data_IF_443086867819
#
_entry.id   IF_443086867819
#
_cell.length_a   1.000
_cell.length_b   1.000
_cell.length_c   1.000
_cell.angle_alpha   90.00
_cell.angle_beta   90.00
_cell.angle_gamma   90.00
#
_symmetry.space_group_name_H-M   'P 1'
#
loop_
_entity.id
_entity.type
_entity.pdbx_description
1 polymer ?
#
# COMPACT_ATOMS: atom_id res chain seq x y z
N UNK A 1 25.06 -20.33 -13.06
CA UNK A 1 24.81 -21.25 -12.00
C UNK A 1 23.35 -20.72 -12.02
N UNK A 2 22.46 -21.48 -12.22
CA UNK A 2 20.73 -21.03 -12.75
C UNK A 2 20.31 -20.63 -11.53
N UNK A 3 19.68 -19.20 -11.37
CA UNK A 3 18.95 -18.68 -9.84
C UNK A 3 17.33 -18.13 -10.76
N UNK A 4 16.91 -18.25 -10.13
CA UNK A 4 15.18 -17.73 -10.18
C UNK A 4 14.82 -16.20 -9.58
N UNK A 5 14.31 -15.56 -10.30
CA UNK A 5 13.79 -14.60 -9.60
C UNK A 5 12.18 -14.34 -9.49
N UNK A 6 11.78 -14.23 -8.25
CA UNK A 6 10.09 -14.63 -8.38
C UNK A 6 9.38 -12.85 -8.14
N UNK A 7 8.61 -13.14 -9.15
CA UNK A 7 8.00 -11.35 -9.04
C UNK A 7 6.71 -11.62 -8.29
N UNK A 8 5.48 -10.47 -8.03
CA UNK A 8 4.66 -10.73 -7.66
C UNK A 8 3.65 -9.63 -9.01
N UNK A 9 2.66 -10.17 -9.48
CA UNK A 9 1.80 -9.78 -10.89
C UNK A 9 2.67 -10.26 -11.68
N UNK A 10 2.36 -10.16 -13.14
CA UNK A 10 2.66 -9.87 -14.35
C UNK A 10 2.42 -8.88 -15.17
N UNK A 11 2.00 -7.49 -14.94
CA UNK A 11 1.57 -6.55 -15.40
C UNK A 11 2.69 -5.96 -15.72
N UNK A 12 4.08 -6.14 -16.92
CA UNK A 12 5.12 -5.29 -17.02
C UNK A 12 5.26 -5.18 -18.77
N UNK A 13 5.79 -4.04 -19.07
CA UNK A 13 6.24 -4.10 -20.55
C UNK A 13 7.97 -4.64 -20.09
N UNK A 14 8.50 -5.41 -20.49
CA UNK A 14 9.68 -6.12 -21.03
C UNK A 14 10.40 -5.40 -22.09
N UNK A 15 9.67 -4.42 -22.64
CA UNK A 15 10.62 -4.02 -23.95
C UNK A 15 11.32 -2.57 -23.56
N UNK A 16 10.74 -2.04 -21.71
CA UNK A 16 10.94 -0.91 -21.64
C UNK A 16 11.68 -1.12 -19.95
N UNK A 17 13.37 -0.87 -20.58
CA UNK A 17 14.30 -0.81 -19.15
C UNK A 17 13.85 -0.49 -18.41
N UNK A 18 13.35 0.77 -17.96
CA UNK A 18 13.15 1.55 -16.60
C UNK A 18 12.14 0.83 -15.87
N UNK A 19 10.99 0.64 -16.92
CA UNK A 19 9.24 -0.42 -16.34
C UNK A 19 10.36 -1.50 -15.91
N UNK A 20 10.45 -2.32 -16.66
CA UNK A 20 11.55 -3.95 -15.98
C UNK A 20 12.14 -3.90 -14.75
N UNK A 21 13.22 -2.66 -14.76
CA UNK A 21 13.86 -2.53 -13.39
C UNK A 21 13.03 -1.82 -12.47
N UNK A 22 12.51 -0.85 -11.93
CA UNK A 22 11.33 -0.28 -11.46
C UNK A 22 10.48 -1.89 -10.91
N UNK A 23 9.95 -2.60 -11.88
CA UNK A 23 9.19 -3.21 -11.32
C UNK A 23 9.65 -4.47 -10.28
N UNK A 24 10.94 -4.97 -11.05
CA UNK A 24 11.93 -6.29 -10.26
C UNK A 24 12.01 -5.51 -8.79
N UNK A 25 12.35 -4.44 -9.11
CA UNK A 25 12.96 -3.75 -7.75
C UNK A 25 11.37 -3.68 -6.41
N UNK A 26 10.41 -3.18 -7.12
CA UNK A 26 9.17 -3.68 -6.15
C UNK A 26 8.16 -4.45 -6.36
N UNK A 27 8.45 -5.69 -7.00
CA UNK A 27 8.22 -6.42 -6.97
C UNK A 27 8.55 -8.19 -6.51
N UNK A 28 9.91 -7.85 -6.31
CA UNK A 28 10.70 -9.22 -6.32
C UNK A 28 10.64 -10.03 -4.65
N UNK A 29 9.60 -11.27 -4.51
CA UNK A 29 9.23 -11.71 -3.63
C UNK A 29 10.62 -13.18 -3.20
N UNK A 30 10.79 -13.30 -1.72
CA UNK A 30 10.89 -14.56 -1.20
C UNK A 30 10.04 -15.67 -1.88
N UNK A 31 10.76 -16.78 -2.17
CA UNK A 31 10.21 -17.89 -2.73
C UNK A 31 9.00 -18.08 -2.26
N UNK A 32 9.14 -18.18 -0.66
CA UNK A 32 7.70 -18.25 0.08
C UNK A 32 6.53 -17.45 0.21
N UNK A 33 7.07 -16.40 -0.04
CA UNK A 33 6.13 -14.94 0.24
C UNK A 33 5.31 -15.05 -1.62
N UNK A 34 6.27 -15.33 -2.76
CA UNK A 34 5.88 -16.22 -4.04
C UNK A 34 4.72 -16.87 -4.20
N UNK A 35 4.64 -18.48 -3.77
CA UNK A 35 4.24 -19.18 -3.45
C UNK A 35 2.35 -18.84 -2.89
N UNK A 36 2.73 -18.06 -2.13
CA UNK A 36 1.53 -17.67 -1.40
C UNK A 36 0.92 -16.98 -2.34
N UNK A 37 1.62 -15.55 -2.87
CA UNK A 37 0.97 -14.38 -4.04
C UNK A 37 0.39 -15.23 -4.91
N UNK A 38 1.13 -16.45 -5.65
CA UNK A 38 0.52 -17.07 -6.67
C UNK A 38 -0.93 -17.49 -6.56
N UNK A 39 -0.95 -18.05 -5.49
CA UNK A 39 -2.38 -18.78 -4.66
C UNK A 39 -3.62 -17.77 -4.92
N UNK A 40 -3.22 -16.07 -5.25
CA UNK A 40 -3.81 -14.80 -5.07
C UNK A 40 -4.23 -14.89 -6.37
N UNK A 41 -3.16 -13.92 -7.09
CA UNK A 41 -2.77 -13.91 -8.48
C UNK A 41 -1.46 -14.05 -9.30
N UNK A 42 -1.31 -14.21 -10.50
CA UNK A 42 0.05 -14.58 -11.11
C UNK A 42 0.59 -13.49 -10.94
N UNK A 43 1.86 -14.32 -11.15
CA UNK A 43 3.28 -13.71 -10.60
C UNK A 43 4.16 -14.01 -11.61
N UNK A 44 5.61 -13.89 -12.08
CA UNK A 44 6.48 -13.77 -13.07
C UNK A 44 7.76 -14.70 -12.25
N UNK A 45 8.35 -15.78 -12.63
CA UNK A 45 9.60 -16.91 -12.35
C UNK A 45 10.90 -16.14 -13.83
N UNK A 46 11.52 -15.30 -13.05
CA UNK A 46 12.80 -15.24 -14.51
C UNK A 46 13.63 -15.90 -13.91
N UNK A 47 14.18 -16.78 -15.07
CA UNK A 47 15.50 -17.69 -15.21
C UNK A 47 16.53 -16.81 -15.57
N UNK A 48 17.77 -17.09 -14.53
CA UNK A 48 18.93 -16.15 -15.07
C UNK A 48 19.70 -17.13 -15.45
N UNK A 49 20.93 -16.95 -16.24
CA UNK A 49 22.17 -17.94 -16.36
C UNK A 49 23.10 -16.64 -16.31
N UNK A 50 23.93 -16.47 -15.86
CA UNK A 50 25.58 -15.62 -15.58
C UNK A 50 24.82 -14.52 -16.01
N UNK A 51 24.38 -13.90 -14.99
CA UNK A 51 23.36 -12.51 -14.87
C UNK A 51 22.74 -12.05 -15.70
N UNK A 52 22.10 -13.17 -16.86
CA UNK A 52 21.17 -12.49 -18.00
C UNK A 52 19.35 -13.50 -17.56
N UNK A 53 18.67 -12.65 -18.48
CA UNK A 53 17.55 -13.72 -18.03
C UNK A 53 17.42 -14.35 -19.52
N UNK A 54 17.61 -15.58 -19.07
CA UNK A 54 16.82 -16.67 -20.58
C UNK A 54 15.61 -16.75 -20.42
N UNK A 55 14.73 -16.71 -19.53
CA UNK A 55 13.48 -17.20 -19.55
C UNK A 55 12.24 -16.44 -18.60
N UNK A 56 11.26 -15.89 -18.88
CA UNK A 56 10.79 -15.50 -18.25
C UNK A 56 9.21 -16.45 -18.00
N UNK A 57 8.81 -17.09 -17.48
CA UNK A 57 7.20 -18.13 -16.69
C UNK A 57 6.50 -17.15 -16.07
N UNK A 58 4.94 -17.15 -16.69
CA UNK A 58 3.74 -16.41 -15.51
C UNK A 58 3.83 -17.84 -15.00
N UNK A 59 3.04 -17.61 -13.73
CA UNK A 59 2.81 -18.42 -12.49
C UNK A 59 1.08 -18.22 -11.91
N UNK A 60 0.76 -18.98 -11.65
CA UNK A 60 0.51 -20.12 -11.49
C UNK A 60 0.55 -21.08 -13.03
N UNK A 61 1.74 -21.58 -13.99
CA UNK A 61 0.99 -22.13 -15.38
C UNK A 61 2.32 -22.20 -15.81
N UNK A 62 3.67 -22.20 -15.55
CA UNK A 62 4.95 -22.45 -16.66
C UNK A 62 4.72 -21.49 -17.72
N UNK A 63 4.24 -21.02 -17.97
CA UNK A 63 3.83 -20.47 -19.49
C UNK A 63 4.94 -19.32 -20.19
N UNK A 64 5.70 -19.76 -20.95
CA UNK A 64 6.54 -18.70 -21.40
C UNK A 64 6.38 -17.33 -22.01
N UNK A 65 6.43 -16.54 -21.37
CA UNK A 65 6.25 -15.23 -21.87
C UNK A 65 7.00 -14.57 -22.46
N UNK A 66 8.26 -14.47 -22.10
CA UNK A 66 9.56 -13.48 -23.16
C UNK A 66 10.74 -14.45 -22.58
N UNK A 67 11.74 -14.05 -23.17
CA UNK A 67 13.53 -14.57 -22.82
C UNK A 67 13.82 -14.98 -23.96
N UNK A 68 15.21 -15.12 -24.34
CA UNK A 68 15.63 -14.17 -23.20
C UNK A 68 15.79 -13.06 -23.50
N UNK A 69 16.57 -12.00 -22.62
CA UNK A 69 16.61 -10.76 -22.96
C UNK A 69 18.23 -10.52 -22.24
N UNK A 70 18.52 -9.17 -23.17
CA UNK A 70 19.57 -8.30 -22.48
C UNK A 70 19.48 -7.45 -21.70
N UNK A 71 19.47 -7.50 -20.55
CA UNK A 71 18.73 -7.00 -19.26
C UNK A 71 19.77 -7.27 -18.19
N UNK A 72 20.56 -5.67 -17.49
CA UNK A 72 20.55 -6.07 -16.41
C UNK A 72 20.14 -6.01 -14.97
N UNK A 73 20.29 -7.44 -14.78
CA UNK A 73 19.33 -7.28 -13.54
C UNK A 73 19.84 -6.47 -12.48
N UNK A 74 19.08 -5.21 -11.62
CA UNK A 74 19.24 -4.58 -10.25
C UNK A 74 20.11 -5.71 -9.38
N UNK A 75 20.43 -5.34 -8.57
CA UNK A 75 20.94 -5.64 -6.93
C UNK A 75 19.27 -5.46 -6.09
N UNK A 76 18.52 -6.22 -5.93
CA UNK A 76 17.80 -5.98 -4.81
C UNK A 76 17.34 -7.34 -3.75
N UNK A 77 17.52 -7.00 -3.20
CA UNK A 77 17.11 -7.90 -2.16
C UNK A 77 15.38 -8.46 -1.64
N UNK A 78 14.87 -9.59 -1.83
CA UNK A 78 13.60 -9.64 -2.32
C UNK A 78 12.75 -9.18 -1.23
N UNK A 79 11.51 -8.97 -1.18
CA UNK A 79 10.47 -8.66 0.06
C UNK A 79 10.05 -9.74 0.27
N UNK A 80 9.38 -9.40 1.73
CA UNK A 80 8.31 -10.44 2.59
C UNK A 80 7.03 -10.07 1.95
N UNK A 81 5.93 -11.10 1.78
CA UNK A 81 5.36 -10.96 2.02
C UNK A 81 4.63 -10.74 2.93
N UNK A 82 3.51 -10.24 3.74
CA UNK A 82 3.50 -9.96 5.19
C UNK A 82 1.53 -9.11 4.96
N UNK A 83 1.52 -9.23 6.12
CA UNK A 83 -0.29 -8.67 6.09
C UNK A 83 -0.54 -8.29 7.81
N UNK A 84 -1.46 -7.31 7.48
CA UNK A 84 -2.17 -6.49 9.06
C UNK A 84 -2.95 -7.52 9.20
N UNK A 85 -3.24 -8.06 10.09
CA UNK A 85 -4.36 -8.86 10.98
C UNK A 85 -4.76 -8.45 11.99
N UNK A 86 -6.04 -8.11 11.76
CA UNK A 86 -7.15 -7.76 13.47
C UNK A 86 -6.51 -8.59 14.80
N UNK A 87 -6.42 -7.53 15.66
CA UNK A 87 -5.60 -7.99 16.51
C UNK A 87 -6.09 -7.05 17.76
N UNK A 88 -6.35 -7.80 19.25
CA UNK A 88 -6.77 -6.99 20.08
C UNK A 88 -5.90 -7.34 21.51
N UNK A 89 -4.61 -6.79 21.80
CA UNK A 89 -4.72 -5.22 21.68
C UNK A 89 -3.59 -5.45 20.08
N UNK A 90 -3.49 -4.56 19.47
CA UNK A 90 -2.82 -4.30 18.63
C UNK A 90 -1.77 -3.17 18.16
N UNK A 91 -0.86 -3.51 17.24
CA UNK A 91 0.17 -1.88 17.53
C UNK A 91 -0.17 -0.98 16.25
N UNK A 92 -1.26 -1.63 15.21
CA UNK A 92 -1.28 -0.85 14.04
C UNK A 92 -3.19 -0.71 14.56
N UNK A 93 -3.37 0.53 14.17
CA UNK A 93 -5.04 1.28 13.92
C UNK A 93 -5.29 1.52 12.34
N UNK A 94 -6.79 0.76 12.34
CA UNK A 94 -7.46 1.82 11.43
C UNK A 94 -8.89 2.32 11.90
N UNK A 95 -8.80 3.57 11.40
CA UNK A 95 -10.11 4.15 12.21
C UNK A 95 -9.24 5.25 13.52
N UNK A 96 -10.72 5.07 14.56
CA UNK A 96 -10.23 5.79 15.58
C UNK A 96 -10.44 7.72 15.54
N UNK A 97 -9.93 7.93 17.00
CA UNK A 97 -9.65 9.61 17.03
C UNK A 97 -8.40 9.88 16.45
N UNK A 98 -8.28 11.07 15.90
CA UNK A 98 -7.24 11.78 15.76
C UNK A 98 -6.29 12.01 16.45
N UNK A 99 -4.93 12.00 16.84
CA UNK A 99 -4.17 12.72 17.99
C UNK A 99 -4.37 14.06 17.85
N UNK A 100 -5.15 14.62 19.18
CA UNK A 100 -4.71 16.06 19.74
C UNK A 100 -3.91 17.07 18.92
N UNK A 101 -2.53 16.37 19.51
CA UNK A 101 -1.31 16.66 19.06
C UNK A 101 -1.02 17.00 17.18
N UNK A 102 -1.61 15.87 16.72
CA UNK A 102 -2.25 15.88 15.25
C UNK A 102 -2.36 16.71 14.34
N UNK A 103 -1.90 17.42 12.96
CA UNK A 103 -2.41 18.40 12.39
C UNK A 103 -2.63 17.98 10.93
N UNK A 104 -2.94 18.24 10.19
CA UNK A 104 -2.66 17.86 8.43
C UNK A 104 -2.82 19.46 8.13
N UNK A 105 -2.34 19.88 6.97
CA UNK A 105 -2.32 20.89 5.77
C UNK A 105 -2.70 20.50 4.87
N UNK A 106 -3.95 20.84 4.45
CA UNK A 106 -4.65 20.98 3.60
C UNK A 106 -5.20 22.30 2.64
N UNK A 107 -5.03 22.21 1.39
CA UNK A 107 -5.90 23.27 0.61
C UNK A 107 -8.01 23.11 0.96
N UNK A 108 -8.80 23.97 0.05
CA UNK A 108 -9.92 23.70 0.12
C UNK A 108 -10.66 22.54 -0.30
N UNK A 109 -10.04 22.02 -1.49
CA UNK A 109 -10.71 20.95 -1.84
C UNK A 109 -10.25 19.63 -1.62
N UNK A 110 -9.27 19.07 -0.80
CA UNK A 110 -8.98 18.09 0.04
C UNK A 110 -9.31 18.45 1.16
N UNK A 111 -10.11 17.09 1.69
CA UNK A 111 -11.66 17.01 2.93
C UNK A 111 -11.08 15.36 3.29
N UNK A 112 -9.83 15.34 4.03
CA UNK A 112 -9.37 14.31 4.33
C UNK A 112 -10.16 13.50 5.59
N UNK A 113 -10.64 12.27 5.89
CA UNK A 113 -10.75 11.56 6.78
C UNK A 113 -9.42 10.96 7.53
N UNK A 114 -9.13 11.05 8.69
CA UNK A 114 -7.96 9.99 9.56
C UNK A 114 -8.64 8.87 9.43
N UNK A 115 -7.41 8.23 8.85
CA UNK A 115 -7.93 6.89 8.45
C UNK A 115 -7.11 5.77 9.42
N UNK A 116 -6.24 6.01 10.25
CA UNK A 116 -5.66 5.97 11.03
C UNK A 116 -4.14 5.77 11.36
N UNK A 117 -3.19 5.16 11.79
CA UNK A 117 -2.10 4.86 11.79
C UNK A 117 -1.18 3.49 11.81
N UNK A 118 0.01 3.80 11.50
CA UNK A 118 0.76 2.29 11.30
C UNK A 118 2.12 2.75 12.75
N UNK A 119 2.52 2.26 13.35
CA UNK A 119 3.65 2.00 13.92
C UNK A 119 4.51 1.66 13.58
N UNK A 120 5.61 2.57 13.30
CA UNK A 120 6.58 2.22 12.96
C UNK A 120 8.15 1.96 13.49
N UNK A 121 7.54 1.80 14.57
CA UNK A 121 8.80 0.77 15.68
C UNK A 121 8.78 -0.62 15.05
N UNK A 122 7.41 -1.33 14.52
CA UNK A 122 7.22 -2.64 14.14
C UNK A 122 8.38 -2.80 13.00
N UNK A 123 8.95 -4.13 12.87
CA UNK A 123 9.89 -4.39 12.45
C UNK A 123 9.73 -4.34 10.92
N UNK A 124 8.30 -4.70 10.48
CA UNK A 124 7.66 -4.85 9.44
C UNK A 124 7.53 -3.20 8.58
N UNK A 125 7.71 -2.20 9.27
CA UNK A 125 7.47 -0.65 8.63
C UNK A 125 8.87 -0.27 9.38
N UNK A 126 9.49 -0.91 9.90
CA UNK A 126 10.34 0.27 10.64
C UNK A 126 11.84 0.80 9.21
N UNK A 127 11.47 0.69 8.36
CA UNK A 127 12.34 1.36 7.15
C UNK A 127 11.67 2.45 6.68
N UNK A 128 10.23 2.58 7.11
CA UNK A 128 9.83 4.16 6.86
C UNK A 128 10.56 5.20 7.68
N UNK A 129 11.08 5.08 8.79
CA UNK A 129 12.27 5.98 9.96
C UNK A 129 10.86 7.04 10.03
N UNK A 130 9.43 6.88 10.54
CA UNK A 130 8.95 7.63 11.77
C UNK A 130 8.46 7.07 12.52
N UNK A 131 8.01 7.73 13.66
CA UNK A 131 7.37 6.92 15.06
C UNK A 131 6.19 6.11 14.59
N UNK A 132 5.41 7.11 13.82
CA UNK A 132 3.91 6.45 13.29
C UNK A 132 4.07 7.16 11.82
N UNK A 133 3.10 6.21 10.99
CA UNK A 133 2.77 6.80 9.68
C UNK A 133 1.18 6.75 9.94
N UNK A 134 1.10 8.16 10.46
CA UNK A 134 -0.49 8.74 10.04
C UNK A 134 -0.97 8.87 9.13
N UNK A 135 -2.16 8.19 8.63
CA UNK A 135 -2.47 8.07 7.48
C UNK A 135 -4.00 9.10 6.84
N UNK A 136 -4.42 9.27 5.77
CA UNK A 136 -5.24 10.68 6.02
C UNK A 136 -5.29 10.67 4.03
N UNK A 137 -6.96 10.30 4.02
CA UNK A 137 -7.82 10.29 2.60
C UNK A 137 -9.14 10.42 2.84
N UNK A 138 -9.31 11.32 1.60
CA UNK A 138 -11.08 11.67 1.34
C UNK A 138 -11.73 10.57 1.05
N UNK A 139 -12.73 10.77 1.56
CA UNK A 139 -13.66 9.07 1.51
C UNK A 139 -15.09 9.65 0.65
N UNK A 140 -15.23 10.89 -0.21
CA UNK A 140 -15.60 11.08 -0.70
C UNK A 140 -15.75 10.88 -2.07
N UNK A 141 -16.34 10.56 -3.03
CA UNK A 141 -16.24 10.29 -4.46
C UNK A 141 -14.72 10.88 -5.21
N UNK A 142 -14.41 9.39 -6.24
CA UNK A 142 -12.90 9.24 -6.58
C UNK A 142 -12.31 10.94 -6.62
N UNK A 143 -11.40 10.77 -5.82
CA UNK A 143 -10.80 11.47 -5.41
C UNK A 143 -9.07 11.03 -6.26
N UNK A 144 -8.39 12.03 -7.10
CA UNK A 144 -7.11 12.01 -7.42
C UNK A 144 -5.91 11.47 -6.45
N UNK A 145 -4.93 10.97 -7.28
CA UNK A 145 -3.65 10.17 -6.51
C UNK A 145 -3.16 11.65 -5.88
N UNK A 146 -2.88 11.25 -4.58
CA UNK A 146 -2.60 12.39 -3.89
C UNK A 146 -1.01 12.33 -3.10
N UNK A 147 -0.26 13.37 -2.83
CA UNK A 147 1.22 13.15 -2.17
C UNK A 147 0.91 13.78 -0.78
N UNK A 148 1.05 13.10 0.48
CA UNK A 148 1.69 13.97 1.58
C UNK A 148 2.78 13.83 2.05
N UNK A 149 3.40 14.91 2.51
CA UNK A 149 4.51 15.15 2.95
C UNK A 149 4.43 15.10 4.49
N UNK A 150 5.42 14.36 4.96
CA UNK A 150 5.53 13.86 6.38
C UNK A 150 7.13 14.66 7.02
N UNK A 151 7.72 15.61 5.99
CA UNK A 151 8.77 16.41 6.82
C UNK A 151 8.85 16.37 8.35
N UNK A 152 7.70 16.85 8.54
CA UNK A 152 6.54 17.29 10.10
C UNK A 152 5.88 16.32 10.28
N UNK A 153 5.84 14.76 11.45
CA UNK A 153 5.36 13.80 11.38
C UNK A 153 4.15 14.60 12.27
N UNK A 154 4.02 15.54 12.90
CA UNK A 154 2.71 15.78 13.52
C UNK A 154 1.90 17.08 12.75
N UNK A 155 2.50 16.90 11.66
CA UNK A 155 2.23 18.24 10.83
C UNK A 155 2.09 18.04 9.76
N UNK A 156 1.77 16.75 9.12
CA UNK A 156 2.05 16.50 7.14
C UNK A 156 1.05 17.27 6.68
N UNK A 157 1.41 17.66 5.51
CA UNK A 157 0.58 18.81 4.69
C UNK A 157 0.85 17.82 3.47
N UNK A 158 0.11 18.41 2.60
CA UNK A 158 -0.66 18.07 0.94
C UNK A 158 0.59 18.46 0.49
N UNK A 159 0.83 17.29 -0.51
CA UNK A 159 2.50 18.24 -1.13
C UNK A 159 2.13 19.19 -2.31
N UNK A 160 2.88 20.38 -3.13
CA UNK A 160 2.66 20.79 -4.02
C UNK A 160 1.40 22.01 -4.19
N UNK A 161 0.80 22.09 -2.71
CA UNK A 161 -0.20 23.40 -2.81
C UNK A 161 0.38 24.40 -2.09
N UNK A 162 -0.29 25.67 -2.38
CA UNK A 162 0.04 26.79 -1.89
C UNK A 162 -0.65 27.48 -1.17
N UNK A 163 -1.84 27.36 -0.98
CA UNK A 163 -2.67 28.03 0.00
C UNK A 163 -2.91 26.67 0.75
N UNK A 164 -2.36 26.07 1.72
CA UNK A 164 -2.50 25.35 2.53
C UNK A 164 -2.91 25.97 4.14
N UNK A 165 -4.18 25.45 4.68
CA UNK A 165 -4.46 25.64 5.93
C UNK A 165 -4.27 24.36 6.58
N UNK A 166 -4.72 24.62 8.38
CA UNK A 166 -4.92 23.45 9.32
C UNK A 166 -6.35 23.19 9.16
N UNK A 167 -6.80 21.61 8.78
CA UNK A 167 -7.60 20.87 8.70
C UNK A 167 -8.11 19.88 9.78
N UNK A 168 -9.10 20.28 10.42
CA UNK A 168 -9.74 19.21 11.19
C UNK A 168 -10.32 18.22 10.76
N UNK A 169 -10.06 16.86 10.43
CA UNK A 169 -11.75 15.71 10.16
C UNK A 169 -13.08 16.21 10.99
N UNK A 170 -13.73 16.13 10.27
CA UNK A 170 -15.22 16.56 11.29
C UNK A 170 -15.56 15.54 11.54
N UNK A 171 -15.54 14.21 10.67
CA UNK A 171 -15.79 12.82 11.07
C UNK A 171 -15.08 11.75 11.71
N UNK A 172 -15.22 10.93 12.44
CA UNK A 172 -14.02 10.23 13.18
C UNK A 172 -14.92 8.58 12.52
N UNK A 173 -13.60 7.79 12.56
CA UNK A 173 -14.31 6.17 12.26
C UNK A 173 -14.03 5.44 13.35
N UNK A 174 -15.07 4.22 13.25
CA UNK A 174 -14.64 3.22 14.36
C UNK A 174 -13.46 2.71 13.96
N UNK A 175 -12.54 2.55 15.61
CA UNK A 175 -11.03 1.98 15.44
C UNK A 175 -11.53 0.11 15.12
N UNK A 176 -10.22 -0.51 14.74
CA UNK A 176 -10.04 -1.81 14.85
C UNK A 176 -8.30 -1.67 14.66
N UNK A 177 -7.61 -2.66 15.56
CA UNK A 177 -6.57 -2.57 15.70
C UNK A 177 -6.03 -3.67 15.24
N UNK A 178 -4.40 -4.08 14.73
CA UNK A 178 -4.24 -5.00 13.65
C UNK A 178 -2.67 -5.22 14.21
N UNK A 179 -2.47 -6.13 14.00
CA UNK A 179 -0.45 -6.12 14.18
C UNK A 179 -0.03 -7.25 12.31
N UNK A 180 1.04 -7.04 12.32
CA UNK A 180 1.85 -6.88 11.46
C UNK A 180 2.14 -8.46 11.22
N UNK A 181 1.92 -9.43 10.68
CA UNK A 181 2.50 -10.99 10.33
C UNK A 181 2.19 -11.59 9.06
N UNK A 182 3.93 -12.61 8.70
CA UNK A 182 3.65 -13.46 7.44
C UNK A 182 2.99 -14.52 7.80
N UNK A 183 2.13 -14.60 8.75
CA UNK A 183 1.41 -16.17 8.89
C UNK A 183 -0.26 -16.16 8.36
N UNK A 184 -0.79 -16.15 7.26
CA UNK A 184 -1.80 -16.38 6.40
C UNK A 184 -2.15 -17.08 5.97
N UNK A 185 -3.91 -18.07 5.75
CA UNK A 185 -4.21 -18.64 4.89
C UNK A 185 -4.69 -18.05 3.81
N UNK A 186 -4.58 -18.79 2.49
CA UNK A 186 -5.69 -18.38 1.66
C UNK A 186 -7.37 -18.46 2.41
N UNK A 187 -7.63 -18.93 3.03
CA UNK A 187 -9.16 -18.97 3.67
C UNK A 187 -9.21 -17.72 4.23
N UNK A 188 -8.39 -16.99 5.22
CA UNK A 188 -8.72 -16.16 5.77
C UNK A 188 -8.45 -14.78 5.13
N UNK A 189 -8.22 -15.18 3.86
CA UNK A 189 -7.90 -13.49 2.64
C UNK A 189 -9.45 -13.54 2.25
N UNK A 190 -10.19 -15.12 1.63
CA UNK A 190 -11.09 -14.54 1.11
C UNK A 190 -12.48 -14.42 1.70
N UNK A 191 -12.15 -14.17 3.40
CA UNK A 191 -13.00 -14.03 4.17
C UNK A 191 -13.19 -12.16 4.17
N UNK A 192 -13.97 -11.95 3.75
CA UNK A 192 -14.02 -10.45 3.28
C UNK A 192 -14.73 -9.87 4.19
N UNK A 193 -15.63 -10.37 5.53
CA UNK A 193 -16.15 -10.43 6.79
C UNK A 193 -14.69 -9.89 8.14
N UNK A 194 -13.60 -10.40 7.77
CA UNK A 194 -12.58 -10.41 8.37
C UNK A 194 -11.86 -9.20 7.31
N UNK A 195 -11.24 -8.12 7.08
CA UNK A 195 -10.41 -7.61 6.17
C UNK A 195 -9.11 -7.97 6.94
N UNK A 196 -8.14 -8.37 5.92
CA UNK A 196 -6.74 -8.31 6.52
C UNK A 196 -5.96 -7.94 5.14
N UNK A 197 -4.86 -7.04 5.66
CA UNK A 197 -4.32 -6.13 4.67
C UNK A 197 -3.22 -6.18 4.04
N UNK A 198 -2.71 -6.53 2.61
CA UNK A 198 -1.75 -7.05 2.00
C UNK A 198 -0.55 -6.10 2.57
N UNK A 199 0.43 -6.27 2.41
CA UNK A 199 2.02 -5.60 3.05
C UNK A 199 3.08 -5.95 1.73
N UNK A 200 4.36 -5.46 1.93
CA UNK A 200 5.25 -6.10 0.98
C UNK A 200 5.55 -5.56 -0.26
N UNK A 201 4.48 -6.32 -0.79
CA UNK A 201 4.25 -5.87 -2.57
C UNK A 201 2.79 -5.95 -2.75
N UNK A 202 2.65 -4.80 -3.77
CA UNK A 202 1.02 -4.79 -4.22
C UNK A 202 0.68 -6.19 -5.34
N UNK A 203 -0.82 -6.54 -4.92
CA UNK A 203 -1.08 -6.85 -5.50
C UNK A 203 -2.02 -5.71 -6.40
N UNK A 204 -1.78 -5.52 -8.06
CA UNK A 204 -2.80 -5.05 -8.79
C UNK A 204 -3.96 -5.04 -9.63
N UNK A 205 -5.03 -4.46 -9.39
CA UNK A 205 -5.92 -5.06 -10.51
C UNK A 205 -5.92 -4.64 -12.02
N UNK A 206 -5.03 -3.32 -12.48
CA UNK A 206 -5.28 -2.86 -13.32
C UNK A 206 -3.65 -2.16 -13.07
N UNK A 207 -3.42 -2.68 -14.93
CA UNK A 207 -1.60 -2.32 -15.35
C UNK A 207 -1.39 -0.65 -14.43
N UNK A 208 -1.01 -0.81 -13.10
CA UNK A 208 -0.28 0.37 -12.55
C UNK A 208 1.25 0.89 -13.56
N UNK A 209 1.31 2.36 -13.03
CA UNK A 209 2.33 3.25 -12.83
C UNK A 209 3.08 3.30 -12.00
N UNK A 210 4.06 2.42 -11.28
CA UNK A 210 4.62 2.54 -10.43
C UNK A 210 5.29 3.85 -9.37
N UNK A 211 4.82 4.11 -8.70
CA UNK A 211 4.30 5.73 -7.65
C UNK A 211 6.25 6.58 -7.84
N UNK A 212 6.57 7.54 -7.95
CA UNK A 212 7.51 8.11 -8.27
C UNK A 212 7.73 9.08 -7.16
N UNK A 213 8.47 9.40 -6.21
CA UNK A 213 8.67 10.33 -5.49
C UNK A 213 8.90 12.31 -6.15
N UNK A 214 7.57 13.07 -6.05
CA UNK A 214 7.73 13.89 -6.63
C UNK A 214 9.53 15.58 -6.37
N UNK A 215 9.94 15.28 -5.06
CA UNK A 215 11.12 15.65 -5.05
C UNK A 215 12.18 15.05 -5.36
N UNK A 216 12.66 13.77 -5.83
CA UNK A 216 13.88 13.01 -6.09
C UNK A 216 13.44 12.22 -7.44
N UNK A 217 12.53 11.85 -7.79
CA UNK A 217 11.98 11.08 -9.28
C UNK A 217 12.67 9.56 -8.61
N UNK A 218 13.53 9.13 -7.42
CA UNK A 218 13.32 8.01 -7.12
C UNK A 218 11.88 7.18 -6.90
N UNK A 219 12.08 5.53 -7.47
CA UNK A 219 10.83 4.87 -7.32
C UNK A 219 10.47 4.76 -5.72
N UNK A 220 8.92 4.91 -5.32
CA UNK A 220 8.59 4.69 -3.96
C UNK A 220 8.12 3.35 -3.24
N UNK A 221 8.29 2.64 -2.64
CA UNK A 221 8.13 1.89 -1.96
C UNK A 221 6.95 1.88 -1.65
N UNK A 222 6.10 0.39 -1.85
CA UNK A 222 5.21 -0.07 -1.58
C UNK A 222 5.15 0.31 0.38
N UNK A 223 3.75 0.60 0.95
CA UNK A 223 3.74 0.03 2.52
C UNK A 223 2.42 -0.71 2.41
N UNK A 224 1.41 -0.79 2.52
CA UNK A 224 -0.08 -1.53 2.47
C UNK A 224 -0.93 -0.89 1.65
N UNK A 225 -2.65 -1.98 1.61
CA UNK A 225 -3.35 -2.32 0.83
C UNK A 225 -4.27 -2.11 1.86
N UNK A 226 -5.38 -0.86 2.08
CA UNK A 226 -6.55 -1.28 2.97
C UNK A 226 -8.00 -1.41 1.86
N UNK A 227 -8.09 -1.96 1.97
CA UNK A 227 -9.86 -2.69 1.29
C UNK A 227 -10.85 -1.55 1.99
N UNK A 228 -12.03 -1.28 1.16
CA UNK A 228 -13.13 -1.13 1.44
C UNK A 228 -13.76 -1.77 2.59
N UNK A 229 -14.34 -1.81 4.05
CA UNK A 229 -14.51 -2.72 4.98
C UNK A 229 -16.05 -2.30 5.60
N UNK A 230 -17.46 -2.75 6.03
CA UNK A 230 -18.50 -2.60 6.64
C UNK A 230 -17.83 -2.30 8.17
N UNK A 231 -17.15 -3.06 8.62
CA UNK A 231 -16.53 -3.02 9.99
C UNK A 231 -15.93 -1.74 10.74
N UNK A 232 -15.53 -1.17 9.61
CA UNK A 232 -15.23 0.57 10.56
C UNK A 232 -16.47 1.58 10.23
N UNK A 233 -17.12 1.75 10.77
CA UNK A 233 -18.29 2.85 10.72
C UNK A 233 -17.59 4.22 10.79
N UNK A 234 -18.32 5.36 10.28
CA UNK A 234 -18.12 6.98 10.48
C UNK A 234 -19.13 6.73 11.25
N UNK A 235 -18.28 7.71 12.32
CA UNK A 235 -18.48 7.96 13.23
C UNK A 235 -19.27 9.89 13.42
N UNK A 236 -20.43 10.04 13.75
CA UNK A 236 -20.74 11.89 13.59
C UNK A 236 -20.07 12.16 15.22
N UNK A 237 -19.58 13.32 15.39
CA UNK A 237 -19.21 14.23 15.92
C UNK A 237 -20.56 14.25 17.18
N UNK A 238 -21.16 14.02 17.99
CA UNK A 238 -22.28 14.17 19.04
C UNK A 238 -23.33 13.60 18.77
N UNK A 239 -23.88 12.88 20.25
CA UNK A 239 -25.26 12.23 20.71
C UNK A 239 -26.47 13.46 19.89
N UNK A 240 -27.54 12.68 19.04
CA UNK A 240 -28.52 12.92 19.18
C UNK A 240 -29.46 11.94 17.69
N UNK A 241 -30.06 11.00 17.93
CA UNK A 241 -31.29 10.52 17.68
C UNK A 241 -30.94 9.26 16.70
N UNK A 242 -31.45 8.44 16.96
CA UNK A 242 -32.57 7.10 16.24
C UNK A 242 -32.28 7.54 15.07
N UNK A 243 -31.43 6.86 13.48
CA UNK A 243 -31.85 6.92 12.68
C UNK A 243 -30.76 6.31 11.58
N UNK A 244 -30.69 5.63 10.95
CA UNK A 244 -29.83 4.77 10.09
C UNK A 244 -29.02 5.59 8.96
N UNK A 245 -27.85 6.28 9.22
CA UNK A 245 -26.90 6.20 7.98
C UNK A 245 -25.56 5.24 8.20
N UNK A 246 -25.13 3.98 8.23
CA UNK A 246 -23.91 3.22 8.36
C UNK A 246 -23.71 3.43 7.25
N UNK A 247 -23.05 4.74 6.94
CA UNK A 247 -21.59 4.88 6.15
C UNK A 247 -20.55 4.04 6.50
N UNK A 248 -19.83 3.41 5.91
CA UNK A 248 -18.30 2.75 6.42
C UNK A 248 -17.23 2.76 6.01
N UNK A 249 -16.07 2.35 6.04
CA UNK A 249 -14.92 3.14 4.96
C UNK A 249 -14.95 2.20 3.84
N UNK A 250 -14.92 3.22 2.94
CA UNK A 250 -15.61 3.02 1.82
C UNK A 250 -14.79 3.83 0.57
N UNK A 251 -14.16 3.28 -0.45
CA UNK A 251 -13.19 4.09 -1.34
C UNK A 251 -13.68 3.68 -2.51
N UNK A 252 -14.35 4.90 -2.76
CA UNK A 252 -15.18 5.56 -4.33
C UNK A 252 -16.11 4.14 -4.10
N UNK A 253 -16.24 2.91 -5.00
CA UNK A 253 -17.05 2.31 -5.16
C UNK A 253 -16.46 0.74 -4.89
N UNK A 254 -16.11 0.73 -3.55
CA UNK A 254 -15.48 -0.43 -2.64
C UNK A 254 -14.39 -0.61 -3.17
N UNK A 255 -13.23 0.34 -3.48
CA UNK A 255 -12.22 0.23 -3.97
C UNK A 255 -11.06 -0.45 -2.70
N UNK A 256 -9.72 -0.41 -3.36
CA UNK A 256 -9.04 -0.66 -2.08
C UNK A 256 -8.09 0.88 -2.28
N UNK A 257 -7.50 1.04 -1.28
CA UNK A 257 -6.09 2.07 -0.98
C UNK A 257 -5.22 1.76 -1.03
N UNK A 258 -3.90 2.07 -1.78
CA UNK A 258 -2.36 1.84 -2.02
C UNK A 258 -2.11 2.80 -1.12
N UNK A 259 -0.93 2.20 -0.37
CA UNK A 259 0.23 3.56 0.18
C UNK A 259 1.14 3.23 -0.50
N UNK A 260 1.64 4.10 -0.42
CA UNK A 260 3.60 3.98 -1.25
C UNK A 260 4.11 5.32 -0.57
N UNK A 261 5.68 4.78 -0.20
CA UNK A 261 6.39 5.72 0.95
C UNK A 261 7.80 6.13 0.56
N UNK A 262 8.17 6.87 0.34
CA UNK A 262 9.79 7.35 0.24
C UNK A 262 10.65 7.79 1.73
N UNK A 263 11.32 7.29 2.17
CA UNK A 263 11.92 7.27 3.58
C UNK A 263 12.68 8.96 3.62
N UNK A 264 13.57 8.73 2.29
CA UNK A 264 14.30 9.98 2.56
C UNK A 264 13.74 11.32 2.62
N UNK A 265 13.02 11.28 1.89
CA UNK A 265 12.10 12.43 1.31
C UNK A 265 10.92 12.86 2.32
N UNK A 266 10.48 11.70 3.20
CA UNK A 266 9.38 11.34 3.89
C UNK A 266 7.63 12.10 2.97
N UNK A 267 7.60 11.66 1.53
CA UNK A 267 6.52 11.58 0.81
C UNK A 267 5.91 10.33 1.13
N UNK A 268 4.80 10.76 1.08
CA UNK A 268 3.73 9.32 1.27
C UNK A 268 2.93 9.59 -0.46
N UNK A 269 3.16 8.54 -0.91
CA UNK A 269 1.53 8.80 -2.49
C UNK A 269 0.26 7.56 -1.80
N UNK A 270 -0.85 7.85 -2.27
CA UNK A 270 -1.60 7.55 -1.72
C UNK A 270 -2.76 7.03 -2.76
N UNK A 271 -4.14 6.16 -3.24
CA UNK A 271 -3.90 6.36 -4.57
C UNK A 271 -4.83 5.11 -4.42
N UNK A 272 -6.44 5.34 -5.03
CA UNK A 272 -7.74 4.46 -4.69
C UNK A 272 -7.23 3.08 -6.14
N UNK A 273 -7.85 2.00 -5.83
CA UNK A 273 -7.74 0.79 -7.53
C UNK A 273 -9.49 -0.02 -7.21
N UNK A 274 -9.49 -0.28 -8.40
CA UNK A 274 -10.81 -1.17 -8.29
C UNK A 274 -10.71 -2.26 -9.13
#
# INVERSE_FOLDING_TARGET
>A
MDKSIYLGGWEVNFNDEEELRNFIIQHSLTKSGFEVFTGIQSGLEIKTDNGKIIEILNQPGDEKVSGPLEFLIPEVKPHKLFWLKPSNPGKHQLGGKMPDELKILTDDSFKPFYLGQLDCKDEYFSWIGLDKLHLFYPLDFYHDPTFIDYADELKPELFNETNKSEYSPEKELSSIAFDATEEVTIKELENESDPIHLCGVPLWYQYPELPKCPKTGELMKFVCSISSTTRINIMKKGFLGSRKTKEFLMFGDMGTLYVFFHPKSKIAYLTIQF
#
